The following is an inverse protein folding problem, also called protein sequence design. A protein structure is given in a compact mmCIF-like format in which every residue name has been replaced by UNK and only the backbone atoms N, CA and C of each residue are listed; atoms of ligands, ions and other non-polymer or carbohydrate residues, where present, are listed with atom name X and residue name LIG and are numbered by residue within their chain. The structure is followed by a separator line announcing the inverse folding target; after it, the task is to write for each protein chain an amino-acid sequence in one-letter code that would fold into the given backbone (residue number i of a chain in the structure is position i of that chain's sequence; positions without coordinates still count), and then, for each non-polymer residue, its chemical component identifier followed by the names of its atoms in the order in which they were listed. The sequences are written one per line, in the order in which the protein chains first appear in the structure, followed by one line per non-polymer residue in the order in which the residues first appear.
data_IF_076991935843
#
_entry.id   IF_076991935843
#
_cell.length_a   1.000
_cell.length_b   1.000
_cell.length_c   1.000
_cell.angle_alpha   90.00
_cell.angle_beta   90.00
_cell.angle_gamma   90.00
#
_symmetry.space_group_name_H-M   'P 1'
#
loop_
_entity.id
_entity.type
_entity.pdbx_description
1 polymer ?
#
# COMPACT_ATOMS: atom_id res chain seq x y z
N UNK A 1 -26.36 -13.61 9.19
CA UNK A 1 -25.65 -12.80 8.38
C UNK A 1 -24.16 -12.73 7.95
N UNK A 2 -23.98 -13.16 6.92
CA UNK A 2 -22.57 -12.81 6.31
C UNK A 2 -21.52 -11.74 6.74
N UNK A 3 -20.73 -11.51 7.22
CA UNK A 3 -19.80 -10.53 7.91
C UNK A 3 -19.37 -10.00 6.42
N UNK A 4 -19.34 -8.74 6.75
CA UNK A 4 -18.95 -7.33 5.99
C UNK A 4 -17.26 -7.70 5.86
N UNK A 5 -16.89 -8.78 6.15
CA UNK A 5 -15.28 -8.75 6.43
C UNK A 5 -14.59 -10.06 6.81
N UNK A 6 -13.72 -9.97 6.43
CA UNK A 6 -12.84 -11.32 6.59
C UNK A 6 -12.23 -11.78 8.36
N UNK A 7 -12.72 -11.25 9.39
CA UNK A 7 -12.46 -11.59 10.47
C UNK A 7 -13.63 -11.82 11.12
N UNK A 8 -13.42 -12.85 12.10
CA UNK A 8 -14.89 -13.09 12.66
C UNK A 8 -15.06 -12.93 13.85
N UNK A 9 -16.40 -13.00 14.55
CA UNK A 9 -16.91 -12.23 15.50
C UNK A 9 -15.77 -12.07 16.52
N UNK A 10 -15.31 -13.70 16.86
CA UNK A 10 -14.21 -13.44 17.72
C UNK A 10 -12.89 -12.59 17.67
N UNK A 11 -12.59 -12.97 16.42
CA UNK A 11 -11.29 -11.75 16.37
C UNK A 11 -11.65 -10.36 16.17
N UNK A 12 -12.70 -10.21 15.90
CA UNK A 12 -13.36 -8.58 16.11
C UNK A 12 -13.08 -8.53 17.92
N UNK A 13 -13.87 -9.44 18.91
CA UNK A 13 -13.83 -9.27 20.22
C UNK A 13 -12.62 -9.00 20.69
N UNK A 14 -11.97 -9.61 20.47
CA UNK A 14 -9.82 -9.91 20.90
C UNK A 14 -9.05 -8.40 20.59
N UNK A 15 -9.64 -7.68 19.17
CA UNK A 15 -8.89 -7.11 18.87
C UNK A 15 -9.85 -5.64 19.41
N UNK A 16 -10.97 -5.71 19.92
CA UNK A 16 -11.89 -4.36 20.16
C UNK A 16 -11.23 -4.35 22.31
N UNK A 17 -10.98 -5.85 23.02
CA UNK A 17 -10.63 -6.23 23.90
C UNK A 17 -8.59 -5.22 24.13
N UNK A 18 -8.15 -5.65 23.01
CA UNK A 18 -6.78 -5.87 23.16
C UNK A 18 -6.09 -3.56 22.78
N UNK A 19 -7.42 -2.98 22.38
CA UNK A 19 -7.57 -1.87 21.86
C UNK A 19 -8.06 -1.02 23.16
N UNK A 20 -8.00 -1.56 24.14
CA UNK A 20 -8.66 -1.03 25.35
C UNK A 20 -7.63 -1.41 26.33
N UNK A 21 -6.47 -1.89 25.98
CA UNK A 21 -5.01 -2.29 26.58
C UNK A 21 -4.64 -3.51 27.28
N UNK A 22 -6.30 -4.10 27.14
CA UNK A 22 -6.05 -5.56 27.91
C UNK A 22 -5.12 -6.54 27.39
N UNK A 23 -4.38 -7.29 28.54
CA UNK A 23 -3.50 -8.70 27.87
C UNK A 23 -4.21 -9.79 27.47
N UNK A 24 -3.70 -10.75 26.66
CA UNK A 24 -3.83 -11.94 26.43
C UNK A 24 -4.44 -12.80 27.48
N UNK A 25 -4.04 -12.65 28.82
CA UNK A 25 -4.30 -13.80 29.74
C UNK A 25 -5.84 -13.09 30.44
N UNK A 26 -6.06 -11.75 30.45
CA UNK A 26 -7.27 -11.13 30.81
C UNK A 26 -8.23 -11.52 29.82
N UNK A 27 -8.00 -11.53 28.55
CA UNK A 27 -9.03 -11.23 27.73
C UNK A 27 -9.26 -13.20 27.68
N UNK A 28 -8.63 -13.51 27.83
CA UNK A 28 -8.82 -15.37 28.15
C UNK A 28 -9.81 -15.52 29.40
N UNK A 29 -8.99 -14.95 30.74
CA UNK A 29 -10.60 -14.86 31.31
C UNK A 29 -11.93 -14.67 31.07
N UNK A 30 -11.90 -13.47 30.64
CA UNK A 30 -13.27 -12.81 30.23
C UNK A 30 -13.98 -13.76 29.09
N UNK A 31 -12.90 -14.32 28.21
CA UNK A 31 -13.89 -15.00 27.62
C UNK A 31 -14.17 -16.24 27.58
N UNK A 32 -13.26 -16.92 28.72
CA UNK A 32 -13.66 -18.39 29.28
C UNK A 32 -12.84 -19.41 28.18
N UNK A 33 -11.97 -19.03 27.56
CA UNK A 33 -10.87 -19.56 26.86
C UNK A 33 -9.24 -19.33 27.34
N UNK A 34 -8.52 -20.16 26.44
CA UNK A 34 -7.19 -20.23 26.93
C UNK A 34 -6.47 -19.30 26.31
N UNK A 35 -5.72 -18.52 27.13
CA UNK A 35 -4.41 -17.51 26.91
C UNK A 35 -3.77 -17.80 25.65
N UNK A 36 -3.44 -19.42 25.16
CA UNK A 36 -2.66 -20.20 23.65
C UNK A 36 -4.17 -19.92 22.96
N UNK A 37 -5.36 -20.03 23.17
CA UNK A 37 -6.68 -19.63 21.93
C UNK A 37 -6.45 -18.05 21.45
N UNK A 38 -6.77 -17.13 22.85
CA UNK A 38 -6.51 -15.88 22.26
C UNK A 38 -5.51 -15.37 21.74
N UNK A 39 -4.08 -16.21 21.88
CA UNK A 39 -2.92 -15.32 21.21
C UNK A 39 -2.85 -15.44 19.69
N UNK A 40 -3.50 -17.24 19.09
CA UNK A 40 -3.85 -18.19 18.38
C UNK A 40 -4.55 -17.11 17.30
N UNK A 41 -5.72 -16.76 17.70
CA UNK A 41 -6.86 -15.75 16.90
C UNK A 41 -6.54 -14.29 16.65
N UNK A 42 -5.66 -13.67 17.82
CA UNK A 42 -5.35 -12.33 17.80
C UNK A 42 -4.19 -12.40 16.24
N UNK A 43 -3.45 -13.24 16.33
CA UNK A 43 -2.12 -13.49 15.08
C UNK A 43 -3.28 -13.66 14.10
N UNK A 44 -3.78 -14.12 13.93
CA UNK A 44 -4.45 -14.70 12.73
C UNK A 44 -5.42 -13.52 12.18
N UNK A 45 -6.05 -12.71 13.36
CA UNK A 45 -6.79 -11.37 12.85
C UNK A 45 -5.55 -10.66 12.02
N UNK A 46 -4.80 -9.79 12.92
CA UNK A 46 -3.84 -9.34 12.43
C UNK A 46 -2.99 -9.62 11.08
N UNK A 47 -2.83 -10.78 10.77
CA UNK A 47 -2.57 -11.65 9.46
C UNK A 47 -3.56 -11.33 8.65
N UNK A 48 -5.19 -11.49 9.06
CA UNK A 48 -6.05 -11.24 7.67
C UNK A 48 -6.23 -9.91 6.97
N UNK A 49 -5.42 -8.92 8.33
CA UNK A 49 -6.00 -7.31 8.57
C UNK A 49 -4.73 -6.79 7.80
N UNK A 50 -3.62 -7.53 7.52
CA UNK A 50 -2.35 -6.85 6.51
C UNK A 50 -2.63 -8.13 5.26
N UNK A 51 -3.01 -9.32 5.19
CA UNK A 51 -3.14 -9.36 3.71
C UNK A 51 -4.60 -8.23 2.71
N UNK A 52 -5.75 -8.34 3.74
CA UNK A 52 -6.45 -6.78 3.60
C UNK A 52 -5.91 -5.61 3.09
N UNK A 53 -4.89 -5.12 3.76
CA UNK A 53 -4.19 -4.04 3.39
C UNK A 53 -3.42 -3.99 2.58
N UNK A 54 -2.73 -5.24 2.08
CA UNK A 54 -2.11 -5.64 0.67
C UNK A 54 -2.86 -5.86 -0.37
N UNK A 55 -3.83 -5.96 -0.18
CA UNK A 55 -4.80 -6.76 -1.65
C UNK A 55 -5.26 -5.48 -1.98
N UNK A 56 -5.91 -4.25 -1.24
CA UNK A 56 -5.87 -3.08 -1.38
C UNK A 56 -4.87 -2.02 -1.94
N UNK A 57 -3.55 -2.36 -1.65
CA UNK A 57 -2.41 -1.29 -1.89
C UNK A 57 -2.38 -1.98 -3.44
N UNK A 58 -2.17 -3.11 -3.70
CA UNK A 58 -2.44 -4.11 -5.42
C UNK A 58 -3.66 -3.62 -6.12
N UNK A 59 -4.86 -3.34 -5.44
CA UNK A 59 -5.68 -3.49 -6.07
C UNK A 59 -5.04 -1.23 -6.37
N UNK A 60 -4.73 -0.38 -5.54
CA UNK A 60 -4.54 1.22 -6.09
C UNK A 60 -3.43 0.93 -6.92
N UNK A 61 -2.54 0.16 -6.59
CA UNK A 61 -1.57 0.12 -7.75
C UNK A 61 -1.79 0.20 -9.25
N UNK A 62 -2.57 -1.55 -9.82
CA UNK A 62 -2.92 -1.82 -10.50
C UNK A 62 -3.67 -0.26 -11.40
N UNK A 63 -4.67 0.48 -10.77
CA UNK A 63 -5.70 1.56 -10.98
C UNK A 63 -4.69 2.41 -10.58
N UNK A 64 -3.32 2.76 -10.67
CA UNK A 64 -2.59 3.64 -10.91
C UNK A 64 -3.13 4.69 -12.01
N UNK A 65 -2.83 6.36 -11.69
CA UNK A 65 -2.69 7.06 -12.84
C UNK A 65 -1.32 7.30 -13.22
N UNK A 66 -0.70 7.53 -12.65
CA UNK A 66 1.53 7.25 -12.76
C UNK A 66 1.99 6.52 -11.88
N UNK A 67 3.23 5.73 -12.08
CA UNK A 67 3.97 5.66 -10.94
C UNK A 67 5.39 5.30 -11.60
N UNK A 68 6.29 5.34 -10.63
CA UNK A 68 7.90 5.32 -10.76
C UNK A 68 8.71 4.16 -9.83
N UNK A 69 9.17 3.48 -10.46
CA UNK A 69 9.94 2.48 -9.28
C UNK A 69 11.62 2.95 -9.37
N UNK A 70 11.66 2.62 -8.11
CA UNK A 70 13.00 3.28 -7.10
C UNK A 70 13.19 1.85 -6.86
N UNK A 71 14.89 1.35 -7.57
CA UNK A 71 15.43 0.60 -7.22
C UNK A 71 16.26 0.58 -5.99
N UNK A 72 16.70 -0.54 -4.81
CA UNK A 72 17.92 -0.26 -4.13
C UNK A 72 19.17 0.45 -4.24
N UNK A 73 19.47 1.70 -3.96
CA UNK A 73 20.55 1.98 -3.82
C UNK A 73 20.41 3.67 -4.50
N UNK A 74 19.06 3.76 -5.39
CA UNK A 74 18.65 5.33 -5.93
C UNK A 74 18.27 6.36 -4.87
N UNK A 75 18.77 8.05 -5.31
CA UNK A 75 18.61 8.70 -4.51
C UNK A 75 16.84 9.11 -4.75
N UNK A 76 16.38 9.27 -3.52
CA UNK A 76 14.91 9.28 -3.51
C UNK A 76 14.70 11.52 -3.91
N UNK A 77 15.73 11.82 -4.38
CA UNK A 77 15.72 13.44 -4.87
C UNK A 77 15.42 13.52 -6.27
N UNK A 78 15.70 11.76 -7.05
CA UNK A 78 15.55 12.03 -8.59
C UNK A 78 13.92 11.46 -8.43
N UNK A 79 13.71 11.31 -7.63
CA UNK A 79 12.04 10.71 -7.91
C UNK A 79 11.39 11.23 -8.12
N UNK A 80 10.93 12.73 -7.81
CA UNK A 80 10.19 13.48 -8.24
C UNK A 80 9.75 13.95 -9.67
N UNK A 81 11.20 14.07 -9.79
CA UNK A 81 11.11 14.68 -11.21
C UNK A 81 10.67 13.59 -12.68
N UNK A 82 11.01 11.93 -12.35
CA UNK A 82 10.58 11.05 -12.60
C UNK A 82 9.33 10.98 -12.52
N UNK A 83 8.52 11.24 -11.67
CA UNK A 83 6.62 11.53 -11.43
C UNK A 83 6.52 12.45 -12.68
N UNK A 84 7.30 13.72 -11.97
CA UNK A 84 6.75 14.88 -12.96
C UNK A 84 6.30 13.75 -14.44
N UNK A 85 7.81 14.41 -15.35
CA UNK A 85 8.21 13.64 -16.68
C UNK A 85 7.07 12.58 -16.74
N UNK A 86 6.91 11.30 -16.51
CA UNK A 86 5.82 10.29 -16.74
C UNK A 86 4.42 10.83 -16.79
N UNK A 87 4.25 12.01 -15.57
CA UNK A 87 2.77 12.40 -15.70
C UNK A 87 2.63 13.59 -16.49
N UNK A 88 3.64 14.22 -16.98
CA UNK A 88 3.44 15.12 -18.01
C UNK A 88 3.16 14.45 -19.47
N UNK A 89 3.79 13.07 -19.97
CA UNK A 89 3.93 12.44 -20.93
C UNK A 89 2.36 11.65 -21.21
N UNK A 90 2.08 11.59 -19.80
CA UNK A 90 0.36 10.57 -19.59
C UNK A 90 -0.47 11.92 -19.45
N UNK A 91 -0.68 13.27 -19.80
CA UNK A 91 -1.43 14.69 -19.47
C UNK A 91 -1.68 14.40 -17.94
N UNK A 92 -1.57 13.84 -16.96
CA UNK A 92 -1.94 14.10 -15.63
C UNK A 92 -1.58 14.84 -14.84
N UNK A 93 -2.12 15.64 -14.00
CA UNK A 93 -1.49 16.34 -12.84
C UNK A 93 -1.52 15.62 -11.95
N UNK A 94 -0.10 15.96 -11.29
CA UNK A 94 -0.23 15.49 -9.98
C UNK A 94 -0.21 16.51 -9.27
N UNK A 95 -0.93 16.53 -8.08
CA UNK A 95 -0.78 17.44 -6.82
C UNK A 95 -0.57 17.67 -5.86
N UNK A 96 0.84 17.25 -5.80
CA UNK A 96 2.07 17.38 -5.00
C UNK A 96 2.89 18.15 -5.58
N UNK A 97 3.25 18.59 -4.70
CA UNK A 97 5.08 19.79 -4.77
C UNK A 97 6.11 18.97 -4.46
N UNK A 98 7.22 18.87 -5.59
CA UNK A 98 8.59 18.25 -5.27
C UNK A 98 9.12 17.90 -3.14
N UNK A 99 8.40 19.01 -2.75
CA UNK A 99 9.06 19.02 -1.28
C UNK A 99 8.00 18.04 -0.45
N UNK A 100 6.66 18.25 -0.93
CA UNK A 100 5.68 17.26 -0.13
C UNK A 100 5.97 15.71 -0.90
N UNK A 101 6.17 15.31 -2.22
CA UNK A 101 6.71 13.66 -2.68
C UNK A 101 7.50 13.34 -1.63
N UNK A 102 8.83 14.43 -1.64
CA UNK A 102 10.17 13.87 -0.27
C UNK A 102 9.86 13.73 0.80
N UNK A 103 8.86 14.55 1.46
CA UNK A 103 8.49 14.34 2.81
C UNK A 103 7.53 13.25 2.75
N UNK A 104 7.09 12.93 1.76
CA UNK A 104 5.93 11.45 1.81
C UNK A 104 6.90 10.20 1.82
N UNK A 105 7.78 10.45 0.63
CA UNK A 105 9.28 9.09 0.97
C UNK A 105 9.55 9.02 2.15
N UNK A 106 9.87 10.33 2.71
CA UNK A 106 10.61 10.30 3.83
C UNK A 106 10.07 9.12 5.17
N UNK A 107 8.81 10.09 5.16
CA UNK A 107 7.81 8.67 6.37
C UNK A 107 7.54 7.37 6.20
N UNK A 108 7.55 7.38 4.54
CA UNK A 108 6.84 6.09 4.25
C UNK A 108 7.94 4.87 3.18
N UNK A 109 8.76 5.51 2.79
CA UNK A 109 9.77 4.86 1.66
C UNK A 109 10.87 3.80 2.95
N UNK A 110 10.82 2.55 2.16
CA UNK A 110 12.12 1.66 2.74
C UNK A 110 13.57 2.47 2.88
N UNK A 111 14.18 3.75 3.30
CA UNK A 111 14.86 4.48 2.87
C UNK A 111 16.41 4.47 4.36
N UNK A 112 17.34 4.53 3.82
CA UNK A 112 18.30 5.35 4.71
C UNK A 112 18.71 7.02 4.18
N UNK A 113 18.08 7.86 5.32
CA UNK A 113 18.72 8.89 4.83
C UNK A 113 18.11 9.78 3.37
N UNK A 114 18.91 9.40 2.34
CA UNK A 114 18.27 9.46 1.21
C UNK A 114 18.19 8.25 0.21
N UNK A 115 18.92 7.26 0.65
CA UNK A 115 19.06 6.30 -0.60
C UNK A 115 18.06 5.29 -0.06
N UNK A 116 17.23 4.43 -1.03
CA UNK A 116 16.52 3.26 -1.07
C UNK A 116 16.90 1.91 -0.65
N UNK A 117 16.36 1.34 0.58
CA UNK A 117 17.40 0.24 1.31
C UNK A 117 16.71 -1.21 0.33
N UNK A 118 15.33 -0.81 -0.69
CA UNK A 118 14.79 -1.97 -0.99
C UNK A 118 14.30 -1.40 -2.30
N UNK A 119 13.96 -2.13 -3.32
CA UNK A 119 13.11 -1.89 -4.17
C UNK A 119 11.60 -1.49 -4.17
N UNK A 120 11.30 -0.32 -4.19
CA UNK A 120 9.98 0.06 -4.20
C UNK A 120 9.00 1.09 -5.73
N UNK A 121 7.87 1.17 -5.63
CA UNK A 121 6.82 2.38 -6.56
C UNK A 121 6.29 2.83 -5.43
N UNK A 122 6.58 4.11 -6.45
CA UNK A 122 6.16 5.22 -5.56
C UNK A 122 4.89 5.30 -6.84
N UNK A 123 3.58 5.90 -6.52
CA UNK A 123 2.08 6.27 -7.18
C UNK A 123 0.90 6.46 -6.94
N UNK A 124 0.47 7.81 -7.88
CA UNK A 124 -1.04 8.59 -7.66
C UNK A 124 -1.61 7.21 -7.95
N UNK A 125 -2.21 7.30 -6.98
CA UNK A 125 -3.78 6.48 -6.95
C UNK A 125 -5.13 7.03 -7.92
N UNK A 126 -5.82 6.15 -7.91
CA UNK A 126 -7.13 6.85 -8.77
C UNK A 126 -7.64 8.09 -8.08
N UNK A 127 -7.45 8.10 -6.60
CA UNK A 127 -8.30 9.95 -6.02
C UNK A 127 -7.07 10.38 -5.85
N UNK A 128 -6.09 10.53 -6.47
CA UNK A 128 -4.53 11.49 -6.52
C UNK A 128 -4.03 11.58 -5.37
N UNK A 129 -4.09 9.92 -4.53
CA UNK A 129 -3.34 9.75 -3.31
C UNK A 129 -1.84 9.24 -3.53
N UNK A 130 -0.93 10.11 -2.93
CA UNK A 130 0.57 9.20 -2.92
C UNK A 130 0.04 7.77 -2.41
N UNK A 131 0.83 6.89 -2.77
CA UNK A 131 1.25 5.57 -1.86
C UNK A 131 2.44 5.03 -2.42
N UNK A 132 2.68 3.81 -1.65
CA UNK A 132 4.05 3.26 -1.89
C UNK A 132 3.63 1.84 -1.57
N UNK A 133 4.19 1.20 -2.78
CA UNK A 133 4.01 -0.18 -2.59
C UNK A 133 5.27 -1.11 -2.67
N UNK A 134 6.04 -1.88 -1.87
CA UNK A 134 6.98 -2.87 -1.87
C UNK A 134 6.93 -4.03 -3.00
N UNK A 135 5.72 -3.89 -3.42
CA UNK A 135 5.65 -5.21 -4.77
C UNK A 135 5.94 -4.26 -5.81
N UNK A 136 6.99 -4.76 -6.48
CA UNK A 136 7.25 -4.42 -8.20
C UNK A 136 6.12 -5.43 -8.76
N UNK A 137 4.94 -4.64 -9.13
CA UNK A 137 4.40 -4.89 -10.54
C UNK A 137 4.86 -4.49 -11.61
N UNK A 138 5.69 -5.38 -12.20
CA UNK A 138 6.08 -4.95 -13.74
C UNK A 138 5.31 -4.64 -14.49
N UNK A 139 5.65 -3.57 -14.97
CA UNK A 139 4.98 -2.81 -16.49
C UNK A 139 3.25 -3.00 -16.22
N UNK A 140 2.38 -2.21 -15.65
CA UNK A 140 0.94 -1.40 -16.86
C UNK A 140 1.12 -0.68 -17.83
N UNK A 141 2.21 0.00 -18.17
CA UNK A 141 2.63 1.31 -19.10
C UNK A 141 1.90 0.75 -20.63
N UNK A 142 2.57 -0.37 -20.42
CA UNK A 142 2.88 -0.87 -22.14
C UNK A 142 1.14 -0.86 -22.64
N UNK A 143 0.17 -1.47 -22.16
CA UNK A 143 -1.07 -1.48 -22.65
C UNK A 143 -2.42 -0.42 -23.18
N UNK A 144 -1.46 0.87 -23.68
CA UNK A 144 -2.01 1.79 -23.83
C UNK A 144 -1.83 2.49 -25.63
N UNK A 145 -1.21 1.29 -26.07
CA UNK A 145 -0.67 1.64 -27.74
C UNK A 145 -1.26 0.46 -28.62
N UNK A 146 -2.32 0.55 -29.18
CA UNK A 146 -2.60 -0.21 -29.74
C UNK A 146 -4.45 0.23 -30.30
N UNK A 147 -4.84 0.96 -31.22
CA UNK A 147 -4.45 0.70 -32.61
C UNK A 147 -4.87 2.55 -33.14
N UNK A 148 -4.15 2.88 -33.56
CA UNK A 148 -4.13 4.03 -34.94
C UNK A 148 -4.22 3.43 -36.08
N UNK A 149 -5.38 3.25 -36.77
CA UNK A 149 -5.32 2.16 -38.16
C UNK A 149 -5.22 3.41 -38.89
N UNK A 150 -4.11 4.02 -39.74
CA UNK A 150 -4.18 5.01 -40.99
C UNK A 150 -5.08 4.19 -41.88
N UNK A 151 -6.63 4.61 -41.96
CA UNK A 151 -6.99 4.53 -43.18
C UNK A 151 -6.50 5.45 -43.76
N UNK A 152 -5.57 5.38 -44.80
CA UNK A 152 -5.42 6.50 -46.27
C UNK A 152 -5.69 5.64 -47.71
N UNK A 153 -6.81 5.62 -48.03
CA UNK A 153 -7.16 5.91 -49.57
C UNK A 153 -6.09 5.14 -50.40
#
# INVERSE_FOLDING_TARGET
MSARSFLTEQQIKILRLRARGLKQSEIAELLGTSRANVSILERRALDKIEKARNTILIWEQINAKVSVEVKKGEDIFSVPDRLFEKADELGIKVPYSTAEIIAFLVEHAPISDRIAKRDFTLFLDAKDRLRISECLLEDFDEMGKKEGGKDSV
#
